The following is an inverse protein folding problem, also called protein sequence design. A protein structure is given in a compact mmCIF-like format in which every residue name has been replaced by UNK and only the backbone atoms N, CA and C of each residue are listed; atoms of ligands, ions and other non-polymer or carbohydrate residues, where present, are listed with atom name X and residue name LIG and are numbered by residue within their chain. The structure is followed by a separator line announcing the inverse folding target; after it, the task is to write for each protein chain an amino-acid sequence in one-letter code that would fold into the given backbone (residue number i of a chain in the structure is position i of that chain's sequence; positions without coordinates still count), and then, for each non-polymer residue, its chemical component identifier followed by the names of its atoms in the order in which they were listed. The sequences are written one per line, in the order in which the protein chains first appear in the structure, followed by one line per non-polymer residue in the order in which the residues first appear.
data_IF_014392504272
#
_entry.id   IF_014392504272
#
_cell.length_a   1.000
_cell.length_b   1.000
_cell.length_c   1.000
_cell.angle_alpha   90.00
_cell.angle_beta   90.00
_cell.angle_gamma   90.00
#
_symmetry.space_group_name_H-M   'P 1'
#
loop_
_entity.id
_entity.type
_entity.pdbx_description
1 polymer ?
#
# COMPACT_ATOMS: atom_id res chain seq x y z
N UNK A 1 -11.06 24.50 12.19
CA UNK A 1 -12.58 22.96 11.78
C UNK A 1 -11.93 22.33 10.36
N UNK A 2 -11.39 22.81 9.47
CA UNK A 2 -11.44 22.34 8.45
C UNK A 2 -10.25 21.65 8.32
N UNK A 3 -9.26 20.96 8.87
CA UNK A 3 -7.79 20.68 8.74
C UNK A 3 -8.13 19.42 9.82
N UNK A 4 -8.99 19.57 10.79
CA UNK A 4 -9.61 18.54 11.50
C UNK A 4 -10.52 17.44 11.16
N UNK A 5 -11.91 18.26 9.96
CA UNK A 5 -12.17 17.48 9.33
C UNK A 5 -11.64 16.81 8.51
N UNK A 6 -10.56 17.31 7.65
CA UNK A 6 -10.29 15.77 7.17
C UNK A 6 -9.23 14.32 7.17
N UNK A 7 -8.43 15.33 8.65
CA UNK A 7 -8.27 13.95 9.40
C UNK A 7 -9.24 12.78 10.03
N UNK A 8 -10.12 13.57 10.19
CA UNK A 8 -11.11 12.46 10.57
C UNK A 8 -11.83 11.20 9.54
N UNK A 9 -12.36 12.72 8.28
CA UNK A 9 -12.92 12.26 6.85
C UNK A 9 -11.89 10.96 5.98
N UNK A 10 -10.35 11.16 6.10
CA UNK A 10 -9.77 10.20 6.24
C UNK A 10 -8.52 8.94 6.79
N UNK A 11 -9.50 8.88 8.01
CA UNK A 11 -9.44 7.69 9.01
C UNK A 11 -10.40 6.69 8.40
N UNK A 12 -9.68 5.84 7.47
CA UNK A 12 -10.36 4.30 7.08
C UNK A 12 -11.22 3.62 8.64
N UNK A 13 -12.27 3.44 7.96
CA UNK A 13 -13.70 3.60 8.95
C UNK A 13 -13.43 1.59 9.57
N UNK A 14 -12.50 0.77 8.55
CA UNK A 14 -12.04 -0.53 8.29
C UNK A 14 -10.68 -0.33 9.03
N UNK A 15 -10.61 -1.95 9.98
CA UNK A 15 -9.24 -2.22 10.46
C UNK A 15 -8.29 -3.01 9.16
N UNK A 16 -9.15 -3.25 8.26
CA UNK A 16 -8.46 -4.20 6.91
C UNK A 16 -8.24 -3.23 5.74
N UNK A 17 -8.10 -1.96 5.82
CA UNK A 17 -8.91 -1.00 4.31
C UNK A 17 -7.51 -1.24 3.46
N UNK A 18 -6.68 -2.27 4.09
CA UNK A 18 -5.38 -2.52 2.43
C UNK A 18 -5.22 -4.25 2.24
N UNK A 19 -6.45 -4.92 2.78
CA UNK A 19 -6.41 -6.17 3.22
C UNK A 19 -6.17 -7.06 1.40
N UNK A 20 -7.17 -6.11 0.58
CA UNK A 20 -7.00 -6.58 -0.70
C UNK A 20 -5.51 -6.04 -1.59
N UNK A 21 -5.26 -5.56 -1.19
CA UNK A 21 -3.63 -5.21 -1.46
C UNK A 21 -2.56 -6.14 -0.96
N UNK A 22 -2.90 -6.55 0.10
CA UNK A 22 -2.34 -8.14 0.60
C UNK A 22 -2.73 -9.36 -0.28
N UNK A 23 -3.86 -9.41 -0.64
CA UNK A 23 -4.18 -10.84 -1.04
C UNK A 23 -3.67 -10.49 -2.02
N UNK A 24 -3.77 -9.23 -3.19
CA UNK A 24 -2.94 -9.22 -4.27
C UNK A 24 -1.31 -9.86 -4.47
N UNK A 25 -0.65 -9.17 -3.06
CA UNK A 25 0.52 -9.42 -3.10
C UNK A 25 1.06 -11.10 -2.45
N UNK A 26 -0.24 -11.76 -2.21
CA UNK A 26 -0.02 -13.16 -1.72
C UNK A 26 0.86 -14.02 -2.33
N UNK A 27 0.95 -13.97 -3.46
CA UNK A 27 1.57 -14.53 -4.78
C UNK A 27 3.26 -14.30 -4.05
N UNK A 28 3.70 -13.38 -3.41
CA UNK A 28 4.51 -12.95 -3.61
C UNK A 28 5.24 -12.85 -2.23
N UNK A 29 4.34 -13.43 -0.87
CA UNK A 29 4.42 -13.47 -0.04
C UNK A 29 4.51 -14.53 0.45
N UNK A 30 3.64 -15.73 0.16
CA UNK A 30 3.26 -17.33 0.38
C UNK A 30 3.92 -18.06 -0.60
N UNK A 31 4.64 -17.77 -1.84
CA UNK A 31 5.13 -19.02 -2.48
C UNK A 31 6.46 -18.92 -2.70
N UNK A 32 6.71 -19.83 -2.41
CA UNK A 32 8.44 -20.49 -1.60
C UNK A 32 9.49 -20.09 -2.80
N UNK A 33 8.99 -20.19 -4.09
CA UNK A 33 9.81 -19.85 -5.38
C UNK A 33 9.90 -18.31 -5.65
N UNK A 34 8.71 -17.71 -5.33
CA UNK A 34 8.78 -16.26 -5.63
C UNK A 34 8.68 -15.62 -4.37
N UNK A 35 9.11 -16.23 -3.48
CA UNK A 35 9.18 -15.17 -1.61
C UNK A 35 9.91 -14.17 -1.93
N UNK A 36 9.82 -12.80 -1.62
CA UNK A 36 10.20 -11.73 -1.68
C UNK A 36 11.07 -11.55 -0.05
N UNK A 37 12.57 -11.19 -0.11
CA UNK A 37 12.71 -10.51 1.64
C UNK A 37 11.88 -9.85 2.03
N UNK A 38 11.50 -9.16 3.21
CA UNK A 38 10.58 -8.78 3.80
C UNK A 38 11.04 -7.27 3.45
N UNK A 39 12.38 -6.97 3.75
CA UNK A 39 12.82 -5.24 3.29
C UNK A 39 12.50 -4.69 2.38
N UNK A 40 13.11 -5.84 0.86
CA UNK A 40 12.44 -5.71 -0.66
C UNK A 40 11.09 -5.34 -0.79
N UNK A 41 10.20 -6.62 0.29
CA UNK A 41 8.75 -6.70 -0.19
C UNK A 41 8.01 -5.24 0.54
N UNK A 42 8.32 -4.97 1.46
CA UNK A 42 8.02 -3.59 2.12
C UNK A 42 8.32 -2.33 0.69
N UNK A 43 8.86 -2.28 0.78
CA UNK A 43 9.53 -1.18 -0.68
C UNK A 43 8.58 -1.21 -1.57
N UNK A 44 8.42 -2.34 -1.89
CA UNK A 44 7.71 -2.57 -3.54
C UNK A 44 5.96 -2.35 -2.87
N UNK A 45 5.60 -2.75 -2.32
CA UNK A 45 4.36 -2.23 -1.25
C UNK A 45 4.39 -0.66 -1.28
N UNK A 46 5.33 0.28 -0.84
CA UNK A 46 5.41 1.48 -0.82
C UNK A 46 5.36 1.67 -2.33
N UNK A 47 5.95 1.21 -3.07
CA UNK A 47 5.88 2.04 -4.48
C UNK A 47 4.50 1.38 -5.31
N UNK A 48 4.16 0.40 -5.04
CA UNK A 48 2.90 0.20 -5.98
C UNK A 48 1.71 1.11 -5.42
N UNK A 49 1.74 0.75 -3.95
CA UNK A 49 0.18 1.75 -3.41
C UNK A 49 0.42 3.33 -3.47
N UNK A 50 1.65 4.03 -3.21
CA UNK A 50 2.37 5.41 -4.25
C UNK A 50 2.14 5.68 -5.19
N UNK A 51 1.81 4.62 -6.80
CA UNK A 51 2.36 4.73 -7.74
C UNK A 51 1.33 6.29 -8.34
N UNK A 52 -0.06 6.57 -7.75
CA UNK A 52 -0.24 7.48 -7.98
C UNK A 52 0.61 9.12 -8.53
N UNK A 53 1.30 9.30 -6.87
CA UNK A 53 2.27 10.06 -6.49
C UNK A 53 3.55 10.06 -7.30
N UNK A 54 3.86 8.99 -7.81
CA UNK A 54 5.20 8.80 -7.95
C UNK A 54 4.86 9.08 -10.41
N UNK A 55 4.09 8.47 -10.57
CA UNK A 55 3.42 8.09 -11.70
C UNK A 55 3.60 10.11 -12.57
N UNK A 56 3.18 10.44 -11.16
CA UNK A 56 2.96 12.03 -11.39
C UNK A 56 4.47 13.20 -11.87
N UNK A 57 5.41 11.85 -11.29
CA UNK A 57 7.01 12.62 -11.90
C UNK A 57 7.59 12.50 -12.98
N UNK A 58 6.89 11.94 -13.90
CA UNK A 58 7.54 11.90 -15.15
C UNK A 58 7.31 13.71 -16.17
N UNK A 59 8.82 13.84 -16.00
CA UNK A 59 9.39 14.47 -16.85
C UNK A 59 9.28 13.67 -18.38
#
# INVERSE_FOLDING_TARGET
LKAMALRVLSTPASSTPVERVFSQAGIITGGRRLRMEQVLLEKKLFLYMNRAMWSSIHC
#
